data_IF_785044737065
#
_entry.id   IF_785044737065
#
_cell.length_a   1.000
_cell.length_b   1.000
_cell.length_c   1.000
_cell.angle_alpha   90.00
_cell.angle_beta   90.00
_cell.angle_gamma   90.00
#
_symmetry.space_group_name_H-M   'P 1'
#
loop_
_entity.id
_entity.type
_entity.pdbx_description
1 polymer ?
#
# COMPACT_ATOMS: atom_id res chain seq x y z
N UNK A 1 31.72 16.41 -7.05
CA UNK A 1 30.90 15.95 -6.06
C UNK A 1 29.27 15.59 -6.77
N UNK A 2 29.19 14.15 -7.07
CA UNK A 2 28.04 14.31 -7.96
C UNK A 2 26.87 14.02 -6.77
N UNK A 3 25.69 15.06 -6.95
CA UNK A 3 24.76 15.35 -5.65
C UNK A 3 23.70 14.26 -6.78
N UNK A 4 23.68 13.20 -6.67
CA UNK A 4 22.32 12.08 -7.00
C UNK A 4 21.07 12.85 -6.22
N UNK A 5 20.07 13.25 -6.71
CA UNK A 5 19.01 13.77 -6.30
C UNK A 5 18.03 12.31 -6.32
N UNK A 6 17.86 11.66 -5.28
CA UNK A 6 17.13 10.88 -4.71
C UNK A 6 15.62 11.14 -5.17
N UNK A 7 15.24 10.10 -6.35
CA UNK A 7 13.99 10.48 -6.75
C UNK A 7 12.95 10.81 -5.26
N UNK A 8 12.30 11.66 -5.39
CA UNK A 8 10.79 12.10 -4.34
C UNK A 8 9.97 10.93 -3.88
N UNK A 9 9.10 10.94 -3.14
CA UNK A 9 8.06 9.99 -3.38
C UNK A 9 7.15 10.03 -4.14
N UNK A 10 6.97 11.65 -5.01
CA UNK A 10 6.87 11.91 -6.01
C UNK A 10 7.14 11.12 -7.11
N UNK A 11 8.04 11.60 -7.28
CA UNK A 11 8.31 11.30 -8.57
C UNK A 11 9.01 9.41 -8.56
N UNK A 12 9.10 8.79 -7.58
CA UNK A 12 8.53 7.07 -7.56
C UNK A 12 7.33 6.76 -7.75
N UNK A 13 6.43 7.61 -7.49
CA UNK A 13 5.02 7.07 -7.50
C UNK A 13 4.31 7.19 -8.95
N UNK A 14 4.85 8.60 -9.23
CA UNK A 14 4.68 8.89 -10.75
C UNK A 14 5.23 7.64 -11.91
N UNK A 15 6.28 7.56 -11.74
CA UNK A 15 7.10 6.66 -12.39
C UNK A 15 6.32 4.83 -12.29
N UNK A 16 5.97 4.14 -11.06
CA UNK A 16 4.84 2.82 -10.66
C UNK A 16 3.70 3.13 -11.35
N UNK A 17 3.05 4.08 -11.19
CA UNK A 17 2.04 4.35 -11.53
C UNK A 17 1.99 4.52 -13.39
N UNK A 18 3.03 4.80 -13.80
CA UNK A 18 3.12 5.23 -15.29
C UNK A 18 3.56 3.20 -15.44
N UNK A 19 4.13 2.74 -14.74
CA UNK A 19 4.33 1.23 -14.85
C UNK A 19 3.29 0.32 -14.77
N UNK A 20 2.44 0.32 -13.96
CA UNK A 20 1.28 -0.85 -13.89
C UNK A 20 0.36 -0.78 -14.76
N UNK A 21 0.44 -2.09 -14.80
CA UNK A 21 -0.53 -2.90 -15.88
C UNK A 21 -1.58 -4.20 -15.31
N UNK A 22 -2.15 -5.05 -16.19
CA UNK A 22 -3.10 -5.92 -15.71
C UNK A 22 -2.19 -7.07 -15.04
N UNK A 23 -1.34 -7.05 -15.03
CA UNK A 23 -0.22 -8.32 -14.69
C UNK A 23 0.28 -8.08 -13.29
N UNK A 24 0.26 -6.40 -12.76
CA UNK A 24 0.90 -5.99 -11.87
C UNK A 24 0.28 -6.02 -10.31
N UNK A 25 -1.02 -6.11 -10.34
CA UNK A 25 -1.62 -7.25 -9.34
C UNK A 25 -1.77 -8.50 -9.04
N UNK A 26 -2.01 -9.26 -8.38
CA UNK A 26 -1.66 -8.87 -6.47
C UNK A 26 0.31 -8.82 -7.00
N UNK A 27 0.68 -8.94 -7.73
CA UNK A 27 2.36 -9.50 -7.81
C UNK A 27 2.95 -8.77 -7.46
N UNK A 28 3.14 -7.75 -8.31
CA UNK A 28 4.75 -6.11 -7.71
C UNK A 28 3.65 -5.05 -7.09
N UNK A 29 2.81 -4.68 -7.36
CA UNK A 29 2.02 -3.18 -7.01
C UNK A 29 0.26 -3.81 -6.69
N UNK A 30 -0.08 -2.95 -5.55
CA UNK A 30 -1.50 -3.12 -5.43
C UNK A 30 -1.85 -1.73 -4.18
N UNK A 31 -2.41 -1.03 -5.34
CA UNK A 31 -2.93 0.29 -4.41
C UNK A 31 -4.52 0.28 -3.77
N UNK A 32 -5.29 -0.93 -3.80
CA UNK A 32 -6.26 -1.13 -3.29
C UNK A 32 -6.73 -2.33 -2.34
N UNK A 33 -6.21 -1.86 -1.07
CA UNK A 33 -6.65 -3.12 -0.46
C UNK A 33 -7.21 -2.79 1.10
N UNK A 34 -8.42 -3.54 1.60
CA UNK A 34 -9.08 -3.22 2.54
C UNK A 34 -8.31 -4.26 3.58
N UNK A 35 -8.63 -3.55 4.92
CA UNK A 35 -8.29 -4.23 5.91
C UNK A 35 -9.44 -4.74 7.07
N UNK A 36 -9.40 -5.25 8.23
CA UNK A 36 -10.61 -5.53 9.24
C UNK A 36 -11.30 -4.28 9.60
N UNK A 37 -10.15 -3.21 9.76
CA UNK A 37 -10.87 -1.89 9.60
C UNK A 37 -11.65 -1.03 8.72
N UNK A 38 -12.21 -1.54 7.46
CA UNK A 38 -13.65 -1.26 6.87
C UNK A 38 -14.30 -2.65 6.77
N UNK A 39 -14.05 -3.09 5.58
CA UNK A 39 -14.93 -4.21 5.27
C UNK A 39 -14.24 -5.25 4.45
N UNK A 40 -12.80 -5.42 4.32
CA UNK A 40 -11.48 -6.20 4.40
C UNK A 40 -11.90 -7.65 5.45
N UNK A 41 -10.56 -8.72 5.09
CA UNK A 41 -10.75 -9.95 5.46
C UNK A 41 -9.32 -10.23 6.84
N UNK A 42 -8.89 -9.45 6.62
CA UNK A 42 -7.41 -9.48 6.94
C UNK A 42 -7.10 -8.33 8.15
N UNK A 43 -6.21 -8.94 8.85
CA UNK A 43 -6.18 -7.69 10.61
C UNK A 43 -4.79 -7.36 9.04
N UNK A 44 -4.20 -5.61 9.38
CA UNK A 44 -3.40 -5.01 9.06
C UNK A 44 -2.08 -5.80 8.98
N UNK A 45 -1.74 -6.55 9.86
CA UNK A 45 -0.15 -7.59 10.05
C UNK A 45 -0.48 -8.54 9.13
N UNK A 46 -1.48 -9.25 8.71
CA UNK A 46 -1.58 -10.60 7.72
C UNK A 46 -1.73 -10.11 6.96
N UNK A 47 -1.70 -8.89 6.48
CA UNK A 47 -2.28 -8.54 5.16
C UNK A 47 -0.32 -7.73 5.13
N UNK A 48 0.11 -6.96 5.20
CA UNK A 48 1.62 -6.97 5.07
C UNK A 48 2.26 -8.27 5.29
N UNK A 49 2.03 -9.53 6.05
CA UNK A 49 3.19 -10.72 5.80
C UNK A 49 2.87 -10.74 4.63
N UNK A 50 1.45 -11.16 4.30
CA UNK A 50 1.14 -11.72 2.94
C UNK A 50 1.95 -10.81 1.96
N UNK A 51 1.70 -9.55 2.16
CA UNK A 51 2.92 -8.61 1.03
C UNK A 51 3.88 -8.81 0.80
N UNK A 52 4.90 -9.30 1.71
CA UNK A 52 6.41 -9.44 2.14
C UNK A 52 6.27 -10.82 1.60
N UNK A 53 6.07 -12.00 1.50
CA UNK A 53 5.87 -13.56 1.39
C UNK A 53 5.36 -12.87 -0.40
N UNK A 54 4.77 -12.60 -0.87
CA UNK A 54 4.55 -12.87 -2.28
C UNK A 54 5.43 -12.22 -2.85
N UNK A 55 6.69 -11.08 -2.19
CA UNK A 55 7.46 -9.83 -2.79
C UNK A 55 6.68 -8.64 -3.71
N UNK A 56 5.53 -8.24 -3.01
CA UNK A 56 4.85 -7.23 -3.20
C UNK A 56 5.90 -6.19 -3.54
N UNK A 57 6.45 -5.10 -4.18
CA UNK A 57 6.98 -3.83 -3.65
C UNK A 57 6.15 -2.75 -3.23
N UNK A 58 5.14 -2.53 -3.57
CA UNK A 58 4.08 -1.40 -2.99
C UNK A 58 2.84 -1.93 -2.88
N UNK A 59 2.08 -1.20 -1.86
CA UNK A 59 0.85 -1.37 -1.77
C UNK A 59 0.33 -0.41 -1.30
N UNK A 60 -0.95 -0.12 -1.01
CA UNK A 60 -1.79 0.91 -0.21
C UNK A 60 -3.06 0.38 0.52
N UNK A 61 -3.03 0.61 1.77
CA UNK A 61 -3.99 0.10 2.29
C UNK A 61 -5.43 1.67 2.01
N UNK A 62 -6.44 1.15 1.45
CA UNK A 62 -7.49 2.01 1.50
C UNK A 62 -8.90 1.69 2.35
N UNK A 63 -8.99 1.33 3.44
CA UNK A 63 -10.11 1.06 4.10
C UNK A 63 -11.20 2.26 3.73
N UNK A 64 -12.14 1.78 4.21
CA UNK A 64 -13.35 2.83 3.62
C UNK A 64 -13.55 3.93 4.91
N UNK A 65 -13.36 5.15 4.79
CA UNK A 65 -13.28 6.49 5.80
C UNK A 65 -12.67 6.09 6.79
N UNK A 66 -11.20 5.28 7.07
CA UNK A 66 -10.46 5.06 7.91
C UNK A 66 -9.18 4.78 7.08
N UNK A 67 -8.47 4.95 8.38
CA UNK A 67 -6.78 4.80 7.92
C UNK A 67 -6.37 4.22 9.61
N UNK A 68 -6.81 3.85 10.13
CA UNK A 68 -6.52 2.77 11.55
C UNK A 68 -5.67 2.01 10.91
N UNK A 69 -6.22 1.16 9.83
CA UNK A 69 -5.68 -0.15 9.12
C UNK A 69 -4.32 0.57 8.86
N UNK A 70 -3.61 1.24 8.22
CA UNK A 70 -2.46 1.90 7.55
C UNK A 70 -1.50 1.97 8.27
N UNK A 71 -2.11 2.55 9.77
CA UNK A 71 -1.31 3.16 10.80
C UNK A 71 -0.88 1.69 11.41
N UNK A 72 -1.98 1.05 11.61
CA UNK A 72 -1.31 -0.69 12.06
C UNK A 72 -0.20 -1.35 11.25
N UNK A 73 -0.66 -1.43 9.69
CA UNK A 73 0.38 -1.29 8.67
C UNK A 73 1.38 -1.14 8.94
N UNK A 74 1.94 0.61 9.31
CA UNK A 74 3.38 1.13 8.90
C UNK A 74 3.75 0.46 10.63
N UNK A 75 3.17 0.74 11.48
CA UNK A 75 3.75 -0.41 13.23
C UNK A 75 4.53 -1.80 12.67
N UNK A 76 3.59 -2.21 11.89
CA UNK A 76 4.16 -3.82 11.90
C UNK A 76 5.27 -3.98 10.64
N UNK A 77 5.16 -3.00 9.81
CA UNK A 77 6.30 -2.92 8.63
C UNK A 77 7.82 -2.55 9.19
N UNK A 78 7.78 -1.15 10.05
CA UNK A 78 8.47 -0.72 11.12
C UNK A 78 9.28 -1.86 11.97
N UNK A 79 8.49 -3.28 12.71
CA UNK A 79 8.96 -4.00 13.22
C UNK A 79 9.59 -4.92 12.44
N UNK A 80 8.87 -5.45 11.48
CA UNK A 80 9.96 -6.40 10.17
C UNK A 80 11.06 -5.95 9.99
N UNK A 81 11.25 -4.54 9.63
CA UNK A 81 12.68 -3.84 9.08
C UNK A 81 14.02 -4.43 10.39
N UNK A 82 13.12 -4.76 11.28
CA UNK A 82 14.68 -4.94 12.17
C UNK A 82 14.48 -6.34 12.42
N UNK A 83 13.98 -7.19 12.17
CA UNK A 83 13.77 -8.59 11.88
C UNK A 83 14.40 -9.20 10.26
N UNK A 84 14.31 -8.54 9.65
CA UNK A 84 14.22 -9.62 8.43
C UNK A 84 15.17 -8.94 7.57
N UNK A 85 15.88 -9.38 6.48
CA UNK A 85 16.66 -8.30 5.63
C UNK A 85 15.60 -7.55 3.99
N UNK A 86 16.06 -6.70 3.77
CA UNK A 86 15.45 -5.68 3.10
C UNK A 86 15.36 -6.50 1.46
N UNK A 87 14.71 -6.64 0.62
CA UNK A 87 13.94 -5.28 0.44
C UNK A 87 12.00 -5.44 0.70
N UNK A 88 11.43 -5.19 1.77
CA UNK A 88 10.14 -4.61 2.27
C UNK A 88 9.73 -3.91 1.70
N UNK A 89 7.70 -4.36 1.38
CA UNK A 89 7.14 -2.95 0.33
C UNK A 89 7.05 -2.20 0.98
N UNK A 90 7.42 -0.96 0.20
CA UNK A 90 6.45 -0.07 0.45
C UNK A 90 5.15 0.84 0.33
N UNK A 91 4.65 0.76 1.88
CA UNK A 91 3.72 1.40 1.99
C UNK A 91 3.15 2.81 1.70
N UNK A 92 1.99 2.74 1.09
CA UNK A 92 1.13 4.22 0.66
C UNK A 92 -0.08 4.46 1.54
N UNK A 93 0.06 5.76 1.87
CA UNK A 93 -1.21 6.20 2.12
C UNK A 93 -2.08 6.21 1.20
N UNK A 94 -3.71 5.59 1.84
CA UNK A 94 -4.67 5.80 0.99
C UNK A 94 -5.79 5.67 1.49
N UNK A 95 -7.28 6.08 1.41
CA UNK A 95 -8.54 5.70 2.17
C UNK A 95 -9.62 5.51 0.63
N UNK A 96 -10.26 4.80 0.64
CA UNK A 96 -11.43 4.68 0.41
C UNK A 96 -12.54 5.79 0.71
N UNK A 97 -13.13 6.83 -0.35
CA UNK A 97 -14.23 7.57 0.24
C UNK A 97 -15.28 7.07 -0.41
N UNK A 98 -16.36 7.27 -0.09
CA UNK A 98 -17.64 6.71 -0.75
C UNK A 98 -18.25 8.15 -1.50
N UNK A 99 -18.51 8.65 -2.79
CA UNK A 99 -19.20 9.31 -3.40
C UNK A 99 -20.73 9.13 -3.27
N UNK A 100 -21.65 10.67 -3.24
CA UNK A 100 -22.81 10.42 -4.04
C UNK A 100 -22.46 10.82 -5.19
N UNK A 101 -22.54 10.42 -6.64
CA UNK A 101 -22.76 11.41 -7.69
C UNK A 101 -24.45 11.17 -8.36
N UNK A 102 -25.16 11.95 -8.61
CA UNK A 102 -26.45 11.89 -9.27
C UNK A 102 -27.56 10.91 -9.43
N UNK A 103 -27.05 10.73 -7.80
CA UNK A 103 -28.02 9.25 -6.94
C UNK A 103 -27.62 7.83 -7.25
N UNK A 104 -25.90 8.00 -7.81
CA UNK A 104 -25.59 6.80 -7.64
C UNK A 104 -24.43 6.55 -6.75
N UNK A 105 -24.29 5.26 -6.02
CA UNK A 105 -23.19 4.96 -5.12
C UNK A 105 -22.26 5.09 -5.81
N UNK A 106 -21.29 5.39 -5.93
CA UNK A 106 -19.62 4.74 -6.54
C UNK A 106 -18.61 5.37 -5.66
#
# INVERSE_FOLDING_TARGET
MVTTNLPTDLDALQAILRSIDAASCPQTYNFHLHTLHSDGRLQPQQLIQQAIDSGLKSLAITDHHSVEGYWLAVDYLHSQGQTLPQPLPKLWSGIEITSLLLNTQI
#
